data_IF_120614981215
#
_entry.id   IF_120614981215
#
_cell.length_a   1.000
_cell.length_b   1.000
_cell.length_c   1.000
_cell.angle_alpha   90.00
_cell.angle_beta   90.00
_cell.angle_gamma   90.00
#
_symmetry.space_group_name_H-M   'P 1'
#
loop_
_entity.id
_entity.type
_entity.pdbx_description
1 polymer ?
#
# COMPACT_ATOMS: atom_id res chain seq x y z
N UNK A 1 4.86 2.01 13.36
CA UNK A 1 3.92 2.41 12.03
C UNK A 1 5.14 1.90 11.00
N UNK A 2 5.19 1.08 9.87
CA UNK A 2 5.99 0.27 8.89
C UNK A 2 5.79 1.87 7.86
N UNK A 3 6.71 2.57 7.56
CA UNK A 3 5.67 3.61 5.79
C UNK A 3 6.09 2.91 4.62
N UNK A 4 5.92 3.74 4.08
CA UNK A 4 6.18 2.93 2.42
C UNK A 4 8.20 3.05 2.65
N UNK A 5 8.58 2.04 2.08
CA UNK A 5 10.18 1.92 1.31
C UNK A 5 10.09 2.43 0.38
N UNK A 6 9.66 3.39 -0.48
CA UNK A 6 9.86 4.04 -1.92
C UNK A 6 9.33 5.55 -1.40
N UNK A 7 10.28 6.50 -2.19
CA UNK A 7 10.10 7.85 -2.35
C UNK A 7 9.59 7.90 -3.78
N UNK A 8 8.34 7.73 -3.86
CA UNK A 8 7.23 8.04 -4.80
C UNK A 8 6.38 9.59 -5.37
N UNK A 9 6.41 10.16 -5.97
CA UNK A 9 5.54 11.07 -6.45
C UNK A 9 4.33 10.95 -6.26
N UNK A 10 3.49 11.81 -5.17
CA UNK A 10 2.21 11.96 -5.22
C UNK A 10 1.97 11.07 -3.65
N UNK A 11 2.91 10.92 -2.90
CA UNK A 11 3.36 9.87 -1.68
C UNK A 11 1.97 10.48 -0.88
N UNK A 12 0.77 9.24 0.10
CA UNK A 12 0.21 10.31 0.62
C UNK A 12 0.26 10.03 2.46
N UNK A 13 1.32 9.89 2.64
CA UNK A 13 1.94 9.68 3.81
C UNK A 13 1.20 10.69 4.98
N UNK A 14 2.04 12.17 4.41
CA UNK A 14 1.29 13.45 5.12
C UNK A 14 -0.58 13.40 5.66
N UNK A 15 -0.83 12.59 4.32
CA UNK A 15 -2.12 12.78 4.27
C UNK A 15 -3.09 11.07 4.76
N UNK A 16 -2.36 10.02 4.92
CA UNK A 16 -2.61 8.73 5.26
C UNK A 16 -3.70 9.47 6.64
N UNK A 17 -3.38 9.99 7.75
CA UNK A 17 -4.26 10.19 8.91
C UNK A 17 -5.71 10.99 8.62
N UNK A 18 -5.30 11.47 7.86
CA UNK A 18 -6.78 12.07 7.10
C UNK A 18 -7.86 11.12 6.42
N UNK A 19 -7.09 10.50 5.43
CA UNK A 19 -7.68 9.61 4.90
C UNK A 19 -8.19 8.34 5.69
N UNK A 20 -7.64 7.76 6.58
CA UNK A 20 -7.89 6.82 7.88
C UNK A 20 -9.17 7.06 8.03
N UNK A 21 -9.37 8.18 8.39
CA UNK A 21 -10.81 8.56 8.78
C UNK A 21 -11.84 8.26 8.39
N UNK A 22 -11.93 8.77 7.14
CA UNK A 22 -12.56 8.52 5.79
C UNK A 22 -13.26 6.72 5.08
N UNK A 23 -12.00 5.83 5.55
CA UNK A 23 -12.56 4.80 5.28
C UNK A 23 -13.57 4.13 6.04
N UNK A 24 -14.73 3.60 5.14
CA UNK A 24 -16.01 3.18 6.04
C UNK A 24 -15.74 1.57 6.13
N UNK A 25 -16.52 0.98 6.61
CA UNK A 25 -16.29 -0.47 7.58
C UNK A 25 -16.61 -1.37 5.85
N UNK A 26 -15.48 -2.08 5.71
CA UNK A 26 -15.18 -3.03 4.05
C UNK A 26 -14.47 -4.29 4.53
N UNK A 27 -15.07 -5.45 3.73
CA UNK A 27 -14.09 -6.47 3.95
C UNK A 27 -13.43 -6.86 3.31
N UNK A 28 -13.39 -6.16 2.11
CA UNK A 28 -11.79 -5.60 0.92
C UNK A 28 -11.82 -4.53 0.70
N UNK A 29 -9.89 -4.32 0.91
CA UNK A 29 -9.82 -2.99 0.19
C UNK A 29 -9.29 -3.32 -0.96
N UNK A 30 -9.21 -2.53 -2.23
CA UNK A 30 -8.83 -2.10 -3.20
C UNK A 30 -7.94 -0.43 -3.63
N UNK A 31 -6.74 -1.06 -4.06
CA UNK A 31 -6.43 0.39 -4.15
C UNK A 31 -5.37 0.68 -6.07
N UNK A 32 -6.03 1.11 -6.93
CA UNK A 32 -6.27 0.90 -8.18
C UNK A 32 -4.42 1.19 -8.52
N UNK A 33 -4.62 2.35 -7.85
CA UNK A 33 -3.07 3.48 -8.34
C UNK A 33 -2.48 3.26 -6.61
N UNK A 34 -1.53 2.32 -6.64
CA UNK A 34 -0.76 2.64 -5.15
C UNK A 34 0.36 3.33 -5.02
N UNK A 35 1.21 3.50 -6.33
CA UNK A 35 2.12 4.37 -5.88
C UNK A 35 3.01 3.86 -4.97
N UNK A 36 3.36 4.63 -4.12
CA UNK A 36 4.32 4.28 -2.88
C UNK A 36 3.31 3.22 -1.78
N UNK A 37 2.25 3.45 -2.13
CA UNK A 37 1.18 2.35 -1.20
C UNK A 37 1.30 3.17 0.38
N UNK A 38 1.65 4.31 0.58
CA UNK A 38 1.62 4.77 1.99
C UNK A 38 -0.36 4.47 2.68
N UNK A 39 -1.09 4.45 1.98
CA UNK A 39 -2.48 4.11 2.43
C UNK A 39 -2.76 3.06 2.48
N UNK A 40 -2.31 2.14 1.78
CA UNK A 40 -2.63 0.48 1.25
C UNK A 40 -1.56 -0.35 3.06
N UNK A 41 -0.28 0.31 3.35
CA UNK A 41 0.82 -0.16 3.96
C UNK A 41 -0.21 0.59 5.48
N UNK A 42 -0.95 1.67 5.50
CA UNK A 42 -1.60 1.66 7.05
C UNK A 42 -2.83 1.38 7.21
N UNK A 43 -3.51 1.02 5.99
CA UNK A 43 -5.15 0.28 6.36
C UNK A 43 -4.38 -1.19 6.32
N UNK A 44 -3.52 -1.77 5.95
CA UNK A 44 -3.13 -3.53 6.19
C UNK A 44 -2.73 -3.24 7.79
N UNK A 45 -1.87 -2.47 8.13
CA UNK A 45 -1.49 -2.36 9.53
C UNK A 45 -2.99 -2.15 10.65
N UNK A 46 -3.28 -1.29 10.27
CA UNK A 46 -4.45 -0.96 11.04
C UNK A 46 -5.46 -2.37 11.03
N UNK A 47 -6.12 -2.42 10.27
CA UNK A 47 -6.98 -3.96 9.96
C UNK A 47 -6.90 -5.16 9.17
N UNK A 48 -5.48 -5.92 10.03
CA UNK A 48 -4.85 -6.83 9.87
C UNK A 48 -5.61 -7.99 9.14
N UNK A 49 -6.73 -8.38 9.46
CA UNK A 49 -8.08 -9.36 9.23
C UNK A 49 -8.67 -9.35 8.15
N UNK A 50 -8.61 -8.32 7.28
CA UNK A 50 -9.04 -7.55 6.11
C UNK A 50 -8.37 -8.02 4.96
N UNK A 51 -9.23 -8.43 3.47
CA UNK A 51 -8.69 -8.29 2.14
C UNK A 51 -7.92 -7.48 1.88
N UNK A 52 -6.62 -7.60 1.02
CA UNK A 52 -6.60 -6.36 0.64
C UNK A 52 -6.13 -6.64 -1.03
N UNK A 53 -6.05 -5.96 -1.80
CA UNK A 53 -5.82 -5.88 -3.00
C UNK A 53 -5.44 -4.38 -3.73
N UNK A 54 -4.24 -4.22 -4.38
CA UNK A 54 -3.15 -3.39 -4.70
C UNK A 54 -2.57 -3.51 -6.04
N UNK A 55 -2.53 -2.69 -7.12
CA UNK A 55 -1.88 -2.60 -8.18
C UNK A 55 -1.56 -0.96 -8.54
N UNK A 56 -0.55 -1.16 -9.49
CA UNK A 56 -0.43 0.48 -10.45
C UNK A 56 -0.31 -0.25 -11.99
N UNK A 57 -0.28 0.78 -12.48
CA UNK A 57 0.35 0.60 -14.23
C UNK A 57 1.44 0.56 -14.50
N UNK A 58 2.61 1.29 -14.04
CA UNK A 58 3.77 1.08 -14.16
C UNK A 58 4.65 0.04 -13.70
N UNK A 59 4.71 -1.02 -14.61
CA UNK A 59 4.95 -2.23 -14.70
C UNK A 59 6.02 -2.13 -13.40
N UNK A 60 7.29 -1.53 -13.00
CA UNK A 60 8.43 -1.56 -12.62
C UNK A 60 7.98 -1.65 -11.11
N UNK A 61 7.00 -0.35 -10.78
CA UNK A 61 6.24 -0.35 -9.61
C UNK A 61 5.52 -1.81 -9.09
N UNK A 62 4.40 -2.01 -9.86
CA UNK A 62 4.00 -3.64 -9.81
C UNK A 62 5.22 -4.61 -9.76
N UNK A 63 6.09 -5.13 -10.03
CA UNK A 63 7.09 -6.02 -9.61
C UNK A 63 7.37 -5.84 -8.18
N UNK A 64 7.75 -4.57 -8.01
CA UNK A 64 8.68 -4.35 -6.79
C UNK A 64 7.74 -4.95 -6.02
N UNK A 65 6.18 -4.43 -6.14
CA UNK A 65 5.44 -5.04 -4.91
C UNK A 65 4.95 -6.21 -4.73
N UNK A 66 4.98 -6.90 -6.18
CA UNK A 66 4.75 -8.33 -6.44
C UNK A 66 6.16 -9.05 -6.03
N UNK A 67 6.94 -9.11 -6.19
CA UNK A 67 8.23 -9.61 -5.23
C UNK A 67 8.87 -9.36 -4.23
N UNK A 68 8.33 -7.93 -3.54
CA UNK A 68 8.46 -7.39 -1.99
C UNK A 68 7.37 -8.81 -1.07
N UNK A 69 6.27 -9.20 -1.87
CA UNK A 69 5.34 -9.84 -1.25
C UNK A 69 5.28 -11.65 -1.34
N UNK A 70 6.51 -11.96 -2.40
CA UNK A 70 6.63 -13.26 -2.66
C UNK A 70 7.75 -13.37 -1.89
N UNK A 71 9.44 -12.64 -2.13
CA UNK A 71 10.24 -12.88 -1.61
C UNK A 71 11.26 -11.35 -1.43
N UNK A 72 10.83 -11.33 -0.52
CA UNK A 72 11.80 -9.81 0.11
C UNK A 72 13.08 -10.11 0.09
N UNK A 73 13.55 -11.42 0.04
CA UNK A 73 15.36 -11.02 0.49
C UNK A 73 16.01 -11.04 -0.93
N UNK A 74 15.30 -11.19 -2.25
CA UNK A 74 15.94 -10.92 -3.42
C UNK A 74 15.87 -9.59 -3.82
N UNK A 75 15.28 -9.03 -2.90
CA UNK A 75 15.19 -7.08 -3.19
C UNK A 75 16.47 -6.72 -2.44
N UNK A 76 17.18 -7.40 -1.23
CA UNK A 76 17.89 -6.40 -0.28
C UNK A 76 19.42 -7.28 -0.29
#
# INVERSE_FOLDING_TARGET
>A
MIKSPLRYPGGKSRAVNLISKLLPQFDEFREPFVGGGSVFIFAKQKYPDKSFWINDLYYELFKFWEVSQKDVKSLV
#
